data_IF_345331309817
#
_entry.id   IF_345331309817
#
_cell.length_a   1.000
_cell.length_b   1.000
_cell.length_c   1.000
_cell.angle_alpha   90.00
_cell.angle_beta   90.00
_cell.angle_gamma   90.00
#
_symmetry.space_group_name_H-M   'P 1'
#
loop_
_entity.id
_entity.type
_entity.pdbx_description
1 polymer ?
#
# COMPACT_ATOMS: atom_id res chain seq x y z
N UNK A 1 11.63 -2.59 -1.91
CA UNK A 1 11.98 -3.09 -0.76
C UNK A 1 11.72 -3.11 0.46
N UNK A 2 10.39 -3.84 0.86
CA UNK A 2 9.74 -3.49 2.65
C UNK A 2 10.20 -4.80 3.13
N UNK A 3 11.45 -4.03 4.68
CA UNK A 3 12.14 -5.00 5.16
C UNK A 3 10.98 -4.78 6.20
N UNK A 4 10.32 -6.11 7.10
CA UNK A 4 9.07 -5.76 7.59
C UNK A 4 9.03 -5.43 9.38
N UNK A 5 8.97 -4.65 10.23
CA UNK A 5 9.34 -5.01 11.92
C UNK A 5 8.00 -5.42 12.60
N UNK A 6 7.16 -6.08 12.18
CA UNK A 6 6.45 -6.56 12.98
C UNK A 6 5.02 -7.48 11.93
N UNK A 7 4.17 -8.52 12.65
CA UNK A 7 3.38 -8.86 12.18
C UNK A 7 2.03 -8.48 11.47
N UNK A 8 1.69 -7.76 11.78
CA UNK A 8 0.20 -6.62 11.15
C UNK A 8 -0.42 -6.91 10.17
N UNK A 9 0.77 -7.10 9.15
CA UNK A 9 0.45 -6.97 7.66
C UNK A 9 -0.28 -8.81 7.66
N UNK A 10 0.37 -9.79 8.11
CA UNK A 10 -0.08 -10.50 8.15
C UNK A 10 -1.06 -11.44 8.59
N UNK A 11 -1.36 -10.51 10.30
CA UNK A 11 -3.13 -10.55 10.39
C UNK A 11 -3.79 -10.19 9.59
N UNK A 12 -3.64 -8.67 9.16
CA UNK A 12 -4.81 -7.79 8.45
C UNK A 12 -5.12 -9.06 7.15
N UNK A 13 -4.35 -9.73 6.27
CA UNK A 13 -3.98 -10.65 5.54
C UNK A 13 -5.12 -12.14 5.79
N UNK A 14 -4.89 -12.53 7.38
CA UNK A 14 -5.48 -13.60 7.65
C UNK A 14 -6.91 -13.33 7.94
N UNK A 15 -7.22 -11.98 8.76
CA UNK A 15 -8.33 -11.36 9.00
C UNK A 15 -9.37 -10.61 7.67
N UNK A 16 -8.28 -11.13 6.86
CA UNK A 16 -9.16 -10.04 5.26
C UNK A 16 -9.50 -9.16 5.89
N UNK A 17 -8.50 -8.20 6.16
CA UNK A 17 -9.25 -6.37 6.82
C UNK A 17 -8.13 -5.49 5.63
N UNK A 18 -9.25 -4.43 5.71
CA UNK A 18 -8.99 -3.82 4.80
C UNK A 18 -7.51 -2.76 5.01
N UNK A 19 -6.95 -2.74 4.44
CA UNK A 19 -5.71 -1.36 4.41
C UNK A 19 -5.62 0.01 3.41
N UNK A 20 -5.22 0.69 3.94
CA UNK A 20 -5.06 1.98 2.77
C UNK A 20 -3.15 1.90 2.43
N UNK A 21 -3.18 1.69 1.32
CA UNK A 21 -1.54 1.81 1.13
C UNK A 21 -1.63 2.80 -0.04
N UNK A 22 -0.45 3.79 0.53
CA UNK A 22 0.41 4.97 0.06
C UNK A 22 1.97 4.56 -0.25
N UNK A 23 1.59 4.79 -1.72
CA UNK A 23 2.73 4.80 -1.93
C UNK A 23 3.39 5.84 -3.49
N UNK A 24 4.35 6.65 -3.73
CA UNK A 24 4.81 7.64 -4.25
C UNK A 24 6.21 8.13 -4.82
N UNK A 25 6.70 8.75 -5.24
CA UNK A 25 7.70 9.81 -5.95
C UNK A 25 7.59 10.76 -5.58
N UNK A 26 8.65 11.25 -4.99
CA UNK A 26 8.77 12.40 -4.11
C UNK A 26 10.23 12.73 -4.66
N UNK A 27 10.71 14.25 -5.10
CA UNK A 27 11.47 14.80 -5.86
C UNK A 27 11.99 15.69 -4.67
N UNK A 28 11.02 16.47 -4.12
CA UNK A 28 10.89 17.39 -3.13
C UNK A 28 9.89 17.63 -2.50
N UNK A 29 9.84 18.74 -1.19
CA UNK A 29 8.06 18.94 -0.58
C UNK A 29 7.42 19.26 -1.58
N UNK A 30 7.50 20.38 -2.80
CA UNK A 30 6.57 20.69 -3.55
C UNK A 30 6.30 20.13 -5.27
N UNK A 31 7.26 18.99 -5.07
CA UNK A 31 6.94 18.24 -6.35
C UNK A 31 7.17 16.81 -5.73
N UNK A 32 5.74 16.44 -5.78
CA UNK A 32 5.66 14.98 -5.36
C UNK A 32 4.53 14.31 -6.61
N UNK A 33 4.39 12.96 -6.59
CA UNK A 33 3.20 12.42 -7.03
C UNK A 33 2.88 11.41 -6.32
N UNK A 34 1.93 11.36 -5.25
CA UNK A 34 1.10 10.04 -4.63
C UNK A 34 -0.15 9.74 -4.91
N UNK A 35 -0.15 8.04 -4.75
CA UNK A 35 -1.15 7.34 -5.17
C UNK A 35 -1.74 6.66 -3.82
N UNK A 36 -3.13 6.87 -3.50
CA UNK A 36 -3.18 6.05 -2.50
C UNK A 36 -4.66 5.45 -2.92
N UNK A 37 -4.55 3.85 -2.34
CA UNK A 37 -5.02 3.05 -2.91
C UNK A 37 -6.30 2.86 -1.61
N UNK A 38 -7.56 3.14 -1.49
CA UNK A 38 -8.13 3.42 -0.18
C UNK A 38 -8.61 2.04 0.67
N UNK A 39 -8.74 1.05 -0.28
CA UNK A 39 -9.14 -0.31 0.67
C UNK A 39 -8.33 -1.89 -0.38
N UNK A 40 -7.13 -1.95 0.35
CA UNK A 40 -7.03 -3.29 -0.25
C UNK A 40 -7.04 -4.39 0.40
N UNK A 41 -6.89 -5.45 -0.23
CA UNK A 41 -6.86 -6.82 0.37
C UNK A 41 -5.53 -7.57 -0.13
N UNK A 42 -5.02 -8.30 1.28
CA UNK A 42 -4.03 -8.80 0.60
C UNK A 42 -3.79 -10.19 0.97
N UNK A 43 -3.78 -11.06 -0.05
CA UNK A 43 -4.21 -12.35 -0.40
C UNK A 43 -3.03 -13.10 0.65
N UNK A 44 -4.03 -14.08 1.13
CA UNK A 44 -3.40 -14.82 2.54
C UNK A 44 -1.76 -15.30 1.74
N UNK A 45 -0.97 -15.10 2.56
CA UNK A 45 0.83 -15.41 2.31
C UNK A 45 0.63 -16.81 1.95
N UNK A 46 0.99 -17.36 1.14
CA UNK A 46 1.72 -18.48 0.74
C UNK A 46 2.98 -18.71 1.72
N UNK A 47 3.00 -19.56 2.78
CA UNK A 47 4.32 -19.94 3.85
C UNK A 47 5.73 -19.27 3.49
N UNK A 48 5.60 -17.98 4.31
CA UNK A 48 6.97 -17.17 4.42
C UNK A 48 8.48 -18.33 4.13
N UNK A 49 9.47 -18.14 3.57
CA UNK A 49 10.55 -19.02 4.55
C UNK A 49 11.45 -18.29 5.21
N UNK A 50 11.13 -18.60 6.77
CA UNK A 50 12.09 -17.92 7.75
C UNK A 50 13.56 -18.16 7.55
N UNK A 51 14.00 -16.35 7.50
CA UNK A 51 15.77 -17.16 7.43
C UNK A 51 15.91 -16.47 8.41
N UNK A 52 17.51 -16.08 9.00
CA UNK A 52 18.14 -15.63 10.38
C UNK A 52 18.09 -14.61 10.28
N UNK A 53 17.42 -13.40 9.49
CA UNK A 53 16.92 -11.97 9.50
C UNK A 53 16.00 -11.54 9.10
N UNK A 54 14.95 -12.39 9.22
CA UNK A 54 13.25 -11.75 9.09
C UNK A 54 12.56 -12.39 8.19
N UNK A 55 11.13 -12.03 8.18
CA UNK A 55 9.99 -12.79 7.33
C UNK A 55 10.80 -11.63 6.23
N UNK A 56 10.93 -12.99 4.68
CA UNK A 56 10.27 -11.82 3.83
C UNK A 56 9.18 -12.20 3.13
N UNK A 57 7.62 -11.63 2.96
CA UNK A 57 6.98 -12.26 1.70
C UNK A 57 6.27 -11.06 1.01
N UNK A 58 5.91 -11.44 -0.68
CA UNK A 58 5.57 -10.68 -1.61
C UNK A 58 4.02 -10.83 -1.40
N UNK A 59 3.10 -9.90 -1.75
CA UNK A 59 1.65 -10.05 -1.58
C UNK A 59 1.75 -9.46 -3.16
N UNK A 60 0.57 -10.03 -4.24
CA UNK A 60 -0.21 -9.45 -5.05
C UNK A 60 -1.57 -8.92 -4.39
N UNK A 61 -1.35 -7.33 -3.91
CA UNK A 61 -2.44 -6.94 -3.22
C UNK A 61 -3.32 -6.52 -4.48
N UNK A 62 -5.20 -6.36 -4.30
CA UNK A 62 -5.88 -6.17 -4.57
C UNK A 62 -6.66 -5.01 -4.03
N UNK A 63 -6.73 -3.85 -5.18
CA UNK A 63 -7.99 -2.84 -4.61
C UNK A 63 -9.10 -3.08 -4.98
N UNK A 64 -10.04 -2.71 -3.49
CA UNK A 64 -11.58 -2.20 -4.25
C UNK A 64 -12.31 -0.86 -4.12
N UNK A 65 -13.07 -0.69 -4.50
CA UNK A 65 -13.81 0.45 -4.16
C UNK A 65 -14.45 1.00 -2.89
N UNK A 66 -13.90 1.42 -2.09
CA UNK A 66 -13.77 2.24 -0.86
C UNK A 66 -15.29 2.36 -0.56
N UNK A 67 -16.17 2.12 0.42
CA UNK A 67 -17.33 2.75 0.85
C UNK A 67 -17.60 4.12 0.96
N UNK A 68 -16.31 4.76 2.01
CA UNK A 68 -16.30 6.02 3.20
C UNK A 68 -16.04 7.21 1.81
N UNK A 69 -14.51 6.78 0.87
CA UNK A 69 -14.43 7.87 0.07
C UNK A 69 -14.76 7.94 -1.35
N UNK A 70 -15.59 6.63 -1.33
CA UNK A 70 -16.31 6.32 -2.10
C UNK A 70 -16.05 6.25 -4.09
N UNK A 71 -14.32 5.63 -3.57
CA UNK A 71 -13.22 5.59 -4.83
C UNK A 71 -12.26 4.61 -4.23
N UNK A 72 -11.61 3.93 -5.18
CA UNK A 72 -11.04 2.73 -5.48
C UNK A 72 -9.30 3.32 -5.11
N UNK A 73 -9.32 4.56 -5.77
CA UNK A 73 -8.28 5.25 -5.81
C UNK A 73 -8.21 6.64 -5.85
N UNK A 74 -6.68 6.96 -5.98
CA UNK A 74 -6.48 8.73 -5.46
C UNK A 74 -5.07 8.88 -6.19
N UNK A 75 -5.22 10.07 -7.07
CA UNK A 75 -3.86 10.44 -7.09
C UNK A 75 -3.24 11.84 -7.28
N UNK A 76 -2.61 12.52 -6.40
CA UNK A 76 -2.48 13.65 -5.89
C UNK A 76 -0.99 14.44 -6.82
N UNK A 77 -0.74 14.90 -7.42
CA UNK A 77 0.36 15.94 -8.35
C UNK A 77 0.64 16.98 -7.92
N UNK A 78 1.85 17.15 -6.75
CA UNK A 78 2.05 18.52 -6.30
C UNK A 78 3.36 18.79 -7.89
N UNK A 79 2.99 20.17 -8.28
CA UNK A 79 4.12 20.72 -9.01
C UNK A 79 3.97 21.88 -9.39
N UNK A 80 4.51 22.27 -9.73
CA UNK A 80 4.54 24.25 -10.48
C UNK A 80 3.93 24.78 -11.61
N UNK A 81 2.84 23.52 -12.34
CA UNK A 81 1.82 24.13 -12.97
C UNK A 81 1.06 24.40 -12.79
N UNK A 82 0.44 25.30 -12.87
CA UNK A 82 -0.71 26.39 -12.78
C UNK A 82 -2.34 25.47 -13.00
N UNK A 83 -2.26 24.84 -14.23
CA UNK A 83 -3.56 24.33 -14.56
C UNK A 83 -3.21 23.26 -16.08
N UNK A 84 -3.99 22.30 -16.11
CA UNK A 84 -3.89 20.92 -16.57
C UNK A 84 -5.27 21.24 -17.58
#
# INVERSE_FOLDING_TARGET
>A
EVRFADTTLIDAATNNTPLELTFGYAIDADRRLTFIAHEVYLPKPKLSISGPGGIQATFEWQAAKAAGVARMFTVELVNDITSY
#
